data_IF_774760020530
#
_entry.id   IF_774760020530
#
_cell.length_a   1.000
_cell.length_b   1.000
_cell.length_c   1.000
_cell.angle_alpha   90.00
_cell.angle_beta   90.00
_cell.angle_gamma   90.00
#
_symmetry.space_group_name_H-M   'P 1'
#
loop_
_entity.id
_entity.type
_entity.pdbx_description
1 polymer ?
#
# COMPACT_ATOMS: atom_id res chain seq x y z
N UNK A 1 1.56 -7.39 -17.83
CA UNK A 1 1.00 -7.55 -16.06
C UNK A 1 1.92 -7.72 -15.39
N UNK A 2 2.42 -6.71 -14.63
CA UNK A 2 3.17 -6.62 -13.33
C UNK A 2 2.30 -6.88 -11.85
N UNK A 3 2.22 -8.01 -11.47
CA UNK A 3 1.23 -7.74 -10.31
C UNK A 3 2.04 -8.34 -8.70
N UNK A 4 1.73 -7.56 -8.02
CA UNK A 4 2.35 -8.30 -6.10
C UNK A 4 1.65 -8.63 -5.47
N UNK A 5 1.29 -9.60 -4.66
CA UNK A 5 0.77 -9.92 -3.37
C UNK A 5 1.51 -9.55 -2.50
N UNK A 6 1.18 -8.94 -0.89
CA UNK A 6 1.86 -8.45 -0.03
C UNK A 6 0.81 -8.58 0.75
N UNK A 7 1.18 -9.18 2.13
CA UNK A 7 0.79 -9.50 3.65
C UNK A 7 1.14 -8.65 4.19
N UNK A 8 -0.07 -7.95 5.00
CA UNK A 8 0.17 -6.73 5.87
C UNK A 8 0.72 -7.14 7.22
N UNK A 9 1.57 -6.46 7.71
CA UNK A 9 2.48 -7.61 8.94
C UNK A 9 3.08 -5.99 9.76
N UNK A 10 4.45 -6.39 10.24
CA UNK A 10 4.85 -5.09 10.94
C UNK A 10 5.75 -4.21 10.09
N UNK A 11 6.33 -3.10 11.00
CA UNK A 11 6.90 -2.24 10.28
C UNK A 11 7.58 -2.47 9.07
N UNK A 12 8.63 -3.69 9.31
CA UNK A 12 9.56 -3.76 8.67
C UNK A 12 8.66 -3.97 7.07
N UNK A 13 7.68 -5.22 7.33
CA UNK A 13 6.76 -5.45 5.99
C UNK A 13 6.28 -4.46 5.27
N UNK A 14 6.00 -3.68 6.23
CA UNK A 14 5.55 -2.30 5.70
C UNK A 14 6.06 -1.19 5.25
N UNK A 15 7.34 -1.23 5.52
CA UNK A 15 8.75 -0.38 4.76
C UNK A 15 8.97 -0.92 3.60
N UNK A 16 8.68 -2.15 3.65
CA UNK A 16 9.35 -3.23 2.47
C UNK A 16 8.15 -2.66 1.33
N UNK A 17 7.14 -2.50 1.88
CA UNK A 17 6.07 -2.02 0.65
C UNK A 17 6.00 -0.82 -0.04
N UNK A 18 6.28 -0.20 0.84
CA UNK A 18 6.86 1.06 0.87
C UNK A 18 7.86 1.34 -0.32
N UNK A 19 8.97 0.81 0.19
CA UNK A 19 9.88 0.58 -0.80
C UNK A 19 9.70 0.46 -2.45
N UNK A 20 8.72 -1.00 -2.24
CA UNK A 20 8.57 -1.25 -3.51
C UNK A 20 7.64 -0.51 -4.30
N UNK A 21 7.25 0.25 -3.71
CA UNK A 21 6.00 0.95 -4.32
C UNK A 21 6.93 2.08 -5.04
N UNK A 22 7.84 2.58 -4.59
CA UNK A 22 9.01 3.38 -5.06
C UNK A 22 9.53 3.25 -6.52
N UNK A 23 9.76 1.72 -6.16
CA UNK A 23 10.87 1.03 -7.04
C UNK A 23 10.37 0.39 -8.33
N UNK A 24 8.96 0.68 -8.26
CA UNK A 24 8.74 -0.50 -9.05
C UNK A 24 7.63 0.40 -10.14
N UNK A 25 8.19 1.36 -10.96
CA UNK A 25 7.18 2.19 -11.87
C UNK A 25 6.04 1.15 -12.83
N UNK A 26 6.40 0.30 -12.84
CA UNK A 26 5.56 -0.82 -14.07
C UNK A 26 4.94 -1.76 -12.95
N UNK A 27 4.39 -1.42 -11.88
CA UNK A 27 3.42 -2.28 -10.88
C UNK A 27 2.21 -2.03 -11.30
N UNK A 28 1.42 -2.58 -12.09
CA UNK A 28 0.04 -2.32 -12.17
C UNK A 28 -1.28 -3.12 -11.26
N UNK A 29 -0.77 -3.81 -10.68
CA UNK A 29 -1.83 -4.38 -9.59
C UNK A 29 -0.89 -4.79 -8.60
N UNK A 30 -1.75 -4.35 -7.57
CA UNK A 30 -1.28 -4.91 -6.00
C UNK A 30 -2.32 -5.59 -5.29
N UNK A 31 -2.17 -6.60 -4.44
CA UNK A 31 -2.63 -7.38 -3.81
C UNK A 31 -2.76 -7.14 -2.63
N UNK A 32 -3.44 -7.19 -1.68
CA UNK A 32 -3.02 -7.06 -0.03
C UNK A 32 -3.45 -8.02 0.68
N UNK A 33 -3.34 -8.98 1.65
CA UNK A 33 -3.78 -9.44 2.25
C UNK A 33 -3.77 -8.95 3.75
N UNK A 34 -4.89 -9.03 4.21
CA UNK A 34 -4.70 -8.54 6.07
C UNK A 34 -4.25 -9.71 6.77
N UNK A 35 -3.62 -9.53 7.80
CA UNK A 35 -3.04 -10.25 8.52
C UNK A 35 -3.38 -10.20 10.00
N UNK A 36 -3.56 -10.77 11.39
CA UNK A 36 -3.49 -10.40 12.48
C UNK A 36 -2.55 -9.87 13.47
N UNK A 37 -0.48 -10.21 11.94
CA UNK A 37 0.17 -9.63 13.05
C UNK A 37 0.67 -8.17 13.57
N UNK A 38 1.31 -7.91 14.28
CA UNK A 38 1.50 -6.98 14.88
C UNK A 38 1.53 -5.72 13.76
N UNK A 39 0.89 -5.16 13.51
CA UNK A 39 0.60 -3.87 12.80
C UNK A 39 1.78 -2.58 12.78
N UNK A 40 1.98 -2.16 11.54
CA UNK A 40 3.29 -0.88 12.37
C UNK A 40 2.08 0.37 13.22
N UNK A 41 3.24 1.19 14.11
CA UNK A 41 2.42 1.97 14.44
C UNK A 41 1.20 3.51 13.59
N UNK A 42 0.42 4.06 14.67
CA UNK A 42 -0.42 4.71 14.26
C UNK A 42 0.36 6.08 13.62
N UNK A 43 -0.11 6.14 12.31
CA UNK A 43 0.91 7.47 11.50
C UNK A 43 2.06 7.15 10.76
N UNK A 44 2.44 5.43 10.89
CA UNK A 44 3.34 4.83 10.26
C UNK A 44 3.37 5.40 8.71
N UNK A 45 2.31 5.42 7.78
CA UNK A 45 1.93 5.48 6.37
C UNK A 45 1.99 7.29 6.27
N UNK A 46 1.75 8.00 7.05
CA UNK A 46 1.99 9.81 7.46
C UNK A 46 3.40 9.86 7.27
N UNK A 47 4.34 9.32 8.17
CA UNK A 47 5.54 9.70 7.77
C UNK A 47 6.34 8.96 6.68
N UNK A 48 5.77 8.45 5.97
CA UNK A 48 6.22 7.55 4.37
C UNK A 48 5.84 8.62 3.44
N UNK A 49 7.26 9.08 2.97
CA UNK A 49 7.21 10.51 2.00
C UNK A 49 6.06 10.49 0.89
N UNK A 50 5.43 10.95 0.39
CA UNK A 50 4.33 11.09 -0.34
C UNK A 50 5.64 10.33 -2.00
N UNK A 51 4.68 9.17 -2.32
CA UNK A 51 5.70 8.89 -3.78
C UNK A 51 5.10 9.90 -4.89
N UNK A 52 6.35 10.33 -5.69
CA UNK A 52 6.91 11.06 -6.70
C UNK A 52 6.38 9.57 -7.64
N UNK A 53 5.45 9.36 -7.74
CA UNK A 53 4.78 8.30 -8.85
C UNK A 53 5.17 8.61 -10.44
N UNK A 54 6.28 8.55 -10.22
CA UNK A 54 6.64 8.79 -12.00
C UNK A 54 6.29 7.77 -12.61
N UNK A 55 5.02 6.73 -12.38
CA UNK A 55 4.75 5.95 -13.51
C UNK A 55 3.41 5.70 -13.11
N UNK A 56 2.32 6.39 -13.77
CA UNK A 56 1.13 6.23 -13.29
C UNK A 56 0.31 4.72 -13.58
N UNK A 57 1.01 3.54 -13.19
CA UNK A 57 0.72 2.85 -14.27
C UNK A 57 0.00 1.35 -12.75
N UNK A 58 0.08 1.75 -12.13
CA UNK A 58 -0.99 1.22 -10.62
C UNK A 58 -2.54 1.25 -10.93
N UNK A 59 -2.89 0.36 -11.72
CA UNK A 59 -4.53 0.32 -12.43
C UNK A 59 -5.46 0.00 -11.11
N UNK A 60 -5.30 -1.18 -10.25
CA UNK A 60 -6.11 -1.44 -9.58
C UNK A 60 -5.27 -1.67 -8.10
N UNK A 61 -6.12 -2.01 -7.12
CA UNK A 61 -5.39 -2.59 -5.36
C UNK A 61 -6.84 -2.99 -5.17
N UNK A 62 -6.76 -4.28 -4.46
CA UNK A 62 -7.10 -5.40 -4.11
C UNK A 62 -7.00 -5.47 -2.69
N UNK A 63 -7.77 -5.68 -1.31
CA UNK A 63 -7.30 -6.12 -0.33
C UNK A 63 -8.20 -7.07 -0.02
N UNK A 64 -7.80 -8.30 0.08
CA UNK A 64 -8.40 -9.63 0.85
C UNK A 64 -8.31 -9.66 2.18
N UNK A 65 -9.14 -10.60 2.81
CA UNK A 65 -9.42 -10.18 4.16
C UNK A 65 -8.95 -8.99 5.09
N UNK A 66 -9.10 -8.26 4.85
CA UNK A 66 -9.26 -6.79 5.46
C UNK A 66 -10.29 -7.38 6.77
N UNK A 67 -9.17 -6.93 7.89
CA UNK A 67 -9.37 -6.41 9.01
C UNK A 67 -9.99 -5.11 9.69
N UNK A 68 -9.75 -4.51 9.27
CA UNK A 68 -10.13 -2.82 9.41
C UNK A 68 -9.59 -2.82 10.96
N UNK A 69 -8.06 -2.93 10.83
CA UNK A 69 -7.18 -2.39 12.00
C UNK A 69 -7.21 -1.36 11.37
N UNK A 70 -6.89 0.08 12.04
CA UNK A 70 -5.86 1.22 12.36
C UNK A 70 -5.00 1.50 10.88
N UNK A 71 -4.20 0.54 11.12
CA UNK A 71 -2.91 0.75 9.99
C UNK A 71 -3.56 0.40 8.52
N UNK A 72 -4.45 -0.63 8.32
CA UNK A 72 -4.86 -1.18 7.29
C UNK A 72 -5.94 0.21 6.55
N UNK A 73 -6.55 0.81 7.58
CA UNK A 73 -7.18 2.08 6.99
C UNK A 73 -6.19 3.06 6.97
N UNK A 74 -4.81 3.55 7.57
CA UNK A 74 -4.81 4.65 7.29
C UNK A 74 -3.56 4.19 5.56
N UNK A 75 -3.16 2.83 6.15
CA UNK A 75 -2.46 2.58 4.28
C UNK A 75 -3.40 3.05 3.09
N UNK A 76 -5.21 2.67 3.20
CA UNK A 76 -6.03 2.71 1.76
C UNK A 76 -5.88 4.32 1.82
N UNK A 77 -6.05 5.13 3.10
CA UNK A 77 -5.66 6.55 3.06
C UNK A 77 -4.63 6.95 2.01
N UNK A 78 -3.65 6.44 3.00
CA UNK A 78 -2.09 6.91 2.05
C UNK A 78 -1.87 5.86 0.62
N UNK A 79 -2.63 5.25 0.25
CA UNK A 79 -2.78 4.91 -1.59
C UNK A 79 -3.39 5.89 -1.88
N UNK A 80 -5.12 6.27 -1.25
CA UNK A 80 -5.36 7.30 -2.16
C UNK A 80 -5.65 8.77 -1.89
N UNK A 81 -3.94 8.89 -1.09
CA UNK A 81 -3.71 10.29 -1.46
C UNK A 81 -2.87 10.34 -2.41
N UNK A 82 -1.82 9.20 -2.75
CA UNK A 82 -1.17 8.95 -3.55
C UNK A 82 -1.36 9.23 -5.04
N UNK A 83 -2.47 8.01 -5.27
CA UNK A 83 -3.18 7.80 -6.56
C UNK A 83 -4.11 9.02 -6.47
N UNK A 84 -3.63 9.92 -7.24
CA UNK A 84 -4.59 10.94 -8.07
C UNK A 84 -5.74 10.34 -9.05
N UNK A 85 -6.81 10.06 -8.64
CA UNK A 85 -7.80 9.38 -9.60
C UNK A 85 -7.80 8.47 -10.04
N UNK A 86 -8.32 7.47 -9.33
CA UNK A 86 -8.98 5.94 -9.46
C UNK A 86 -10.10 6.78 -9.58
N UNK A 87 -10.70 6.25 -10.78
CA UNK A 87 -12.20 6.49 -11.84
C UNK A 87 -12.83 5.38 -11.24
N UNK A 88 -13.71 5.38 -10.40
CA UNK A 88 -14.42 4.52 -10.07
C UNK A 88 -15.10 4.48 -11.39
#
# INVERSE_FOLDING_TARGET
MLSALFSFGNESTCSLLSAMLRCFPCLETLYIKGSIEPTPHIGFWEQQAPFDFFGHHLKSVTVFQFLGMDAEVEFVKFLSSTVRSLKG
#
